data_IF_033766920710
#
_entry.id   IF_033766920710
#
_cell.length_a   1.000
_cell.length_b   1.000
_cell.length_c   1.000
_cell.angle_alpha   90.00
_cell.angle_beta   90.00
_cell.angle_gamma   90.00
#
_symmetry.space_group_name_H-M   'P 1'
#
loop_
_entity.id
_entity.type
_entity.pdbx_description
1 polymer ?
#
# COMPACT_ATOMS: atom_id res chain seq x y z
N UNK A 1 -20.89 -21.45 2.06
CA UNK A 1 -20.49 -20.29 0.97
C UNK A 1 -20.27 -20.81 -0.06
N UNK A 2 -21.26 -19.96 -0.95
CA UNK A 2 -21.19 -19.72 -2.25
C UNK A 2 -20.10 -20.19 -3.19
N UNK A 3 -19.64 -20.55 -4.06
CA UNK A 3 -18.68 -21.08 -4.74
C UNK A 3 -17.79 -20.02 -5.46
N UNK A 4 -18.48 -19.02 -5.95
CA UNK A 4 -18.11 -17.58 -6.19
C UNK A 4 -17.22 -17.27 -5.19
N UNK A 5 -17.53 -16.95 -4.17
CA UNK A 5 -17.32 -16.32 -2.93
C UNK A 5 -15.31 -17.27 -2.80
N UNK A 6 -16.13 -18.36 -2.67
CA UNK A 6 -14.72 -19.14 -2.00
C UNK A 6 -13.67 -18.92 -3.16
N UNK A 7 -13.53 -18.72 -4.50
CA UNK A 7 -13.00 -18.18 -5.76
C UNK A 7 -12.57 -17.06 -5.56
N UNK A 8 -13.09 -15.94 -5.23
CA UNK A 8 -12.55 -14.62 -5.04
C UNK A 8 -11.85 -14.14 -3.60
N UNK A 9 -11.97 -15.38 -2.38
CA UNK A 9 -11.70 -15.47 -0.88
C UNK A 9 -10.10 -15.96 -1.85
N UNK A 10 -9.94 -17.10 -2.94
CA UNK A 10 -8.67 -17.48 -2.90
C UNK A 10 -7.70 -16.57 -4.27
N UNK A 11 -8.26 -16.27 -5.21
CA UNK A 11 -7.59 -14.55 -5.53
C UNK A 11 -7.20 -13.62 -4.92
N UNK A 12 -7.82 -13.41 -3.78
CA UNK A 12 -7.28 -12.46 -2.97
C UNK A 12 -6.19 -13.05 -2.16
N UNK A 13 -6.15 -14.11 -1.42
CA UNK A 13 -5.38 -14.87 -0.68
C UNK A 13 -3.84 -14.87 -1.82
N UNK A 14 -4.29 -15.36 -2.98
CA UNK A 14 -3.33 -15.82 -3.37
C UNK A 14 -2.10 -14.36 -4.41
N UNK A 15 -3.39 -13.39 -4.76
CA UNK A 15 -2.77 -12.15 -5.16
C UNK A 15 -2.11 -11.67 -4.16
N UNK A 16 -2.20 -11.62 -2.81
CA UNK A 16 -2.07 -10.99 -1.28
C UNK A 16 -0.57 -11.32 -1.16
N UNK A 17 -0.54 -12.93 -0.77
CA UNK A 17 0.61 -13.67 -0.88
C UNK A 17 1.66 -13.13 -2.25
N UNK A 18 1.48 -13.29 -3.29
CA UNK A 18 1.88 -12.69 -4.57
C UNK A 18 2.51 -11.52 -4.26
N UNK A 19 2.02 -10.05 -3.82
CA UNK A 19 2.01 -9.13 -3.57
C UNK A 19 3.40 -9.09 -2.19
N UNK A 20 3.02 -9.76 -1.36
CA UNK A 20 3.98 -9.77 -0.10
C UNK A 20 5.32 -10.36 0.12
N UNK A 21 5.60 -11.76 -1.12
CA UNK A 21 6.55 -11.76 -1.77
C UNK A 21 7.69 -10.73 -2.48
N UNK A 22 6.99 -9.96 -3.15
CA UNK A 22 7.81 -9.26 -4.36
C UNK A 22 7.81 -7.82 -3.71
N UNK A 23 7.11 -7.70 -3.15
CA UNK A 23 7.18 -6.07 -3.17
C UNK A 23 8.29 -5.35 -2.13
N UNK A 24 8.06 -5.76 -0.95
CA UNK A 24 9.16 -5.13 0.19
C UNK A 24 10.63 -5.78 -0.45
N UNK A 25 10.81 -6.75 -0.79
CA UNK A 25 12.01 -7.30 -1.21
C UNK A 25 12.45 -6.76 -2.78
N UNK A 26 11.66 -6.01 -3.40
CA UNK A 26 12.18 -5.65 -4.78
C UNK A 26 13.60 -4.17 -4.64
N UNK A 27 13.45 -3.98 -3.30
CA UNK A 27 14.56 -2.68 -3.11
C UNK A 27 15.95 -3.35 -3.24
N UNK A 28 16.16 -4.69 -1.89
CA UNK A 28 16.88 -5.35 -1.92
C UNK A 28 17.02 -6.19 -3.16
N UNK A 29 16.65 -6.70 -3.86
CA UNK A 29 16.75 -7.36 -4.94
C UNK A 29 17.33 -6.17 -6.06
N UNK A 30 17.04 -5.00 -6.40
CA UNK A 30 17.32 -4.01 -7.36
C UNK A 30 18.98 -3.84 -6.66
N UNK A 31 18.79 -3.75 -5.78
CA UNK A 31 20.57 -3.03 -4.97
C UNK A 31 21.55 -4.54 -4.70
N UNK A 32 21.09 -5.34 -4.48
CA UNK A 32 22.05 -6.54 -4.16
C UNK A 32 22.45 -7.01 -5.62
N UNK A 33 21.34 -7.67 -6.57
CA UNK A 33 21.80 -8.64 -7.39
C UNK A 33 21.97 -7.36 -9.10
N UNK A 34 20.67 -6.56 -9.29
CA UNK A 34 21.09 -5.86 -9.80
C UNK A 34 22.30 -4.88 -10.09
N UNK A 35 22.42 -4.46 -8.47
CA UNK A 35 23.31 -3.47 -8.40
C UNK A 35 23.19 -2.15 -8.85
N UNK A 36 21.89 -1.56 -8.84
CA UNK A 36 21.53 -0.39 -9.50
C UNK A 36 22.24 1.23 -9.12
N UNK A 37 22.33 2.30 -10.17
CA UNK A 37 22.78 3.23 -9.31
C UNK A 37 21.67 4.03 -8.31
N UNK A 38 22.18 5.03 -7.23
CA UNK A 38 20.61 5.80 -6.89
C UNK A 38 19.38 5.88 -7.86
N UNK A 39 20.21 6.50 -8.56
CA UNK A 39 19.11 6.86 -9.78
C UNK A 39 18.47 6.12 -10.12
N UNK A 40 18.93 4.79 -11.06
CA UNK A 40 18.17 4.02 -10.90
C UNK A 40 17.09 3.84 -9.84
N UNK A 41 17.36 3.45 -8.92
CA UNK A 41 16.51 2.99 -7.95
C UNK A 41 15.22 3.38 -7.97
N UNK A 42 15.78 4.87 -7.82
CA UNK A 42 14.44 5.95 -7.21
C UNK A 42 13.62 5.74 -8.21
N UNK A 43 13.97 5.82 -9.56
CA UNK A 43 13.53 6.07 -10.81
C UNK A 43 12.39 4.95 -11.00
N UNK A 44 12.95 3.67 -10.54
CA UNK A 44 12.06 2.27 -10.82
C UNK A 44 10.71 2.50 -10.07
N UNK A 45 11.22 2.92 -8.98
CA UNK A 45 10.30 3.24 -7.83
C UNK A 45 8.99 4.29 -7.95
N UNK A 46 9.79 5.50 -8.51
CA UNK A 46 8.52 6.23 -9.08
C UNK A 46 7.94 5.78 -10.80
N UNK A 47 8.31 4.98 -11.82
CA UNK A 47 7.74 4.68 -13.12
C UNK A 47 6.87 3.41 -12.64
N UNK A 48 7.19 2.61 -11.64
CA UNK A 48 6.29 1.06 -11.50
C UNK A 48 5.10 1.73 -11.03
N UNK A 49 4.62 2.69 -10.14
CA UNK A 49 3.79 2.83 -9.77
C UNK A 49 2.75 3.89 -10.25
N UNK A 50 3.53 4.59 -11.14
CA UNK A 50 3.05 5.41 -12.33
C UNK A 50 2.75 4.41 -13.49
N UNK A 51 2.99 3.63 -13.77
CA UNK A 51 2.50 2.70 -14.84
C UNK A 51 1.71 1.61 -14.29
N UNK A 52 1.32 1.49 -13.04
CA UNK A 52 0.02 0.93 -12.59
C UNK A 52 -0.90 2.03 -12.09
N UNK A 53 -1.18 2.87 -11.93
CA UNK A 53 -1.88 3.91 -12.38
C UNK A 53 -2.85 3.95 -13.52
N UNK A 54 -1.93 4.23 -14.67
CA UNK A 54 -2.25 4.29 -16.32
C UNK A 54 -3.02 3.18 -16.33
N UNK A 55 -2.23 1.85 -16.08
CA UNK A 55 -3.00 0.32 -16.94
C UNK A 55 -4.50 0.40 -15.68
N UNK A 56 -4.34 0.67 -14.72
CA UNK A 56 -5.56 0.24 -13.71
C UNK A 56 -6.54 1.32 -14.03
N UNK A 57 -6.26 2.75 -14.47
CA UNK A 57 -7.31 3.55 -15.40
C UNK A 57 -7.89 3.17 -16.34
N UNK A 58 -6.72 2.87 -17.66
CA UNK A 58 -7.28 2.04 -18.92
C UNK A 58 -8.35 0.86 -18.64
N UNK A 59 -7.82 -0.30 -17.69
CA UNK A 59 -8.68 -1.26 -17.19
C UNK A 59 -9.87 -1.19 -16.71
N UNK A 60 -9.80 -0.11 -15.81
CA UNK A 60 -10.91 0.57 -15.64
C UNK A 60 -12.19 0.99 -16.63
N UNK A 61 -11.57 1.82 -17.48
CA UNK A 61 -12.27 2.09 -18.69
C UNK A 61 -12.68 0.90 -19.35
N UNK A 62 -11.91 -0.31 -19.71
CA UNK A 62 -12.55 -1.47 -20.29
C UNK A 62 -13.16 -1.85 -19.52
N UNK A 63 -13.61 -2.01 -18.63
CA UNK A 63 -14.55 -2.92 -17.33
C UNK A 63 -15.93 -2.55 -17.86
N UNK A 64 -15.99 -0.78 -17.84
CA UNK A 64 -16.79 -0.07 -17.84
C UNK A 64 -18.33 -0.20 -19.38
N UNK A 65 -17.07 -0.64 -20.33
CA UNK A 65 -17.16 -0.92 -21.37
C UNK A 65 -18.02 -2.60 -21.63
N UNK A 66 -17.15 -3.26 -22.48
CA UNK A 66 -17.77 -4.38 -22.87
C UNK A 66 -17.13 -5.83 -22.86
N UNK A 67 -15.88 -5.41 -21.87
CA UNK A 67 -15.06 -6.45 -21.58
C UNK A 67 -15.78 -6.78 -19.87
N UNK A 68 -15.51 -8.33 -19.97
CA UNK A 68 -15.52 -8.95 -18.23
C UNK A 68 -14.80 -8.63 -17.77
N UNK A 69 -15.28 -8.00 -16.19
CA UNK A 69 -14.03 -7.85 -15.70
C UNK A 69 -13.09 -9.38 -15.00
N UNK A 70 -13.95 -10.87 -15.26
CA UNK A 70 -13.13 -11.76 -15.12
C UNK A 70 -12.07 -11.87 -16.22
N UNK A 71 -12.12 -11.09 -17.06
CA UNK A 71 -10.80 -11.24 -18.43
C UNK A 71 -9.96 -10.47 -18.14
N UNK A 72 -10.37 -8.97 -17.37
CA UNK A 72 -9.32 -8.48 -16.89
C UNK A 72 -8.26 -8.70 -15.86
N UNK A 73 -9.10 -9.30 -14.58
CA UNK A 73 -8.32 -10.21 -13.93
C UNK A 73 -7.32 -10.93 -14.13
N UNK A 74 -7.83 -11.84 -15.49
CA UNK A 74 -7.37 -12.94 -15.57
C UNK A 74 -5.85 -12.29 -16.58
N UNK A 75 -6.04 -11.27 -17.20
CA UNK A 75 -4.97 -10.57 -18.01
C UNK A 75 -3.82 -9.79 -16.73
N UNK A 76 -4.17 -9.13 -16.00
CA UNK A 76 -3.89 -9.03 -14.62
C UNK A 76 -3.27 -10.16 -14.23
N UNK A 77 -3.45 -10.99 -14.34
CA UNK A 77 -2.48 -12.25 -13.56
C UNK A 77 -1.70 -12.70 -14.36
N UNK A 78 -1.91 -12.94 -15.65
CA UNK A 78 -1.14 -12.98 -16.86
C UNK A 78 0.14 -12.42 -16.82
N UNK A 79 -0.16 -10.96 -17.13
CA UNK A 79 0.82 -9.95 -16.80
C UNK A 79 1.69 -10.09 -15.72
N UNK A 80 0.93 -10.42 -14.54
CA UNK A 80 2.32 -10.28 -13.76
C UNK A 80 2.51 -11.82 -13.18
N UNK A 81 2.40 -12.57 -13.91
CA UNK A 81 2.98 -14.55 -14.26
C UNK A 81 4.13 -13.64 -15.53
N UNK A 82 3.79 -13.18 -16.69
CA UNK A 82 5.31 -13.11 -17.59
C UNK A 82 5.99 -11.86 -16.65
N UNK A 83 5.80 -10.79 -15.84
CA UNK A 83 6.03 -9.79 -15.24
C UNK A 83 7.21 -10.23 -14.23
N UNK A 84 6.60 -10.84 -13.35
CA UNK A 84 7.61 -12.22 -12.16
C UNK A 84 8.64 -12.78 -12.85
N UNK A 85 8.36 -13.50 -13.75
CA UNK A 85 9.11 -14.89 -14.76
C UNK A 85 10.19 -14.25 -15.16
N UNK A 86 9.88 -12.45 -15.95
CA UNK A 86 11.02 -12.43 -16.09
C UNK A 86 12.04 -11.55 -15.27
N UNK A 87 11.78 -10.85 -13.92
CA UNK A 87 12.40 -10.77 -12.73
C UNK A 87 12.97 -11.85 -12.40
N UNK A 88 12.55 -13.40 -12.31
CA UNK A 88 13.41 -14.27 -12.30
C UNK A 88 14.69 -14.30 -13.47
N UNK A 89 14.67 -13.95 -14.98
CA UNK A 89 15.82 -14.32 -15.91
C UNK A 89 16.83 -12.96 -15.88
N UNK A 90 15.58 -11.83 -16.21
CA UNK A 90 16.85 -10.31 -16.82
C UNK A 90 17.59 -10.12 -15.80
N UNK A 91 18.43 -10.05 -15.74
CA UNK A 91 20.05 -8.84 -15.08
C UNK A 91 20.08 -7.24 -15.66
N UNK A 92 19.76 -7.29 -16.48
CA UNK A 92 20.12 -5.67 -16.96
C UNK A 92 18.77 -5.01 -16.80
N UNK A 93 19.02 -3.56 -16.08
CA UNK A 93 18.39 -2.89 -15.40
C UNK A 93 17.15 -2.29 -16.56
N UNK A 94 17.75 -1.90 -17.47
CA UNK A 94 16.63 -0.95 -19.00
C UNK A 94 15.39 -2.23 -18.91
N UNK A 95 16.03 -3.84 -19.54
CA UNK A 95 15.01 -4.35 -19.77
C UNK A 95 14.15 -5.35 -18.56
N UNK A 96 14.91 -4.97 -17.38
CA UNK A 96 13.55 -5.25 -16.13
C UNK A 96 12.81 -4.48 -15.88
N UNK A 97 13.50 -2.40 -16.32
CA UNK A 97 12.42 -2.18 -15.85
C UNK A 97 11.00 -1.61 -17.35
N UNK A 98 11.57 -1.96 -18.45
CA UNK A 98 11.07 -1.87 -19.23
C UNK A 98 9.64 -3.35 -19.83
N UNK A 99 10.21 -4.04 -18.61
CA UNK A 99 9.01 -5.37 -18.50
C UNK A 99 8.26 -5.25 -17.35
N UNK A 100 8.73 -4.43 -16.32
CA UNK A 100 7.91 -4.18 -15.60
C UNK A 100 6.76 -2.94 -15.59
N UNK A 101 7.44 -2.01 -16.04
CA UNK A 101 6.43 -0.83 -16.97
C UNK A 101 4.97 -1.32 -17.62
N UNK A 102 5.42 -2.78 -18.31
CA UNK A 102 4.31 -2.93 -19.35
C UNK A 102 3.69 -4.15 -18.31
N UNK A 103 3.93 -5.10 -17.69
CA UNK A 103 3.54 -6.09 -16.99
C UNK A 103 3.43 -6.11 -15.67
N UNK A 104 4.43 -5.19 -14.93
CA UNK A 104 4.13 -5.26 -13.67
C UNK A 104 3.15 -4.02 -13.63
N UNK A 105 2.87 -3.36 -14.39
CA UNK A 105 2.16 -2.07 -14.46
C UNK A 105 0.13 -2.48 -14.87
N UNK A 106 0.21 -3.04 -15.67
CA UNK A 106 -0.78 -3.98 -16.10
C UNK A 106 -1.44 -4.87 -14.79
N UNK A 107 -0.63 -5.53 -13.72
CA UNK A 107 -0.66 -6.20 -12.94
C UNK A 107 -1.24 -5.28 -11.10
N UNK A 108 -0.69 -3.99 -11.46
CA UNK A 108 -1.67 -3.11 -10.51
C UNK A 108 -3.13 -2.90 -10.89
N UNK A 109 -3.84 -3.21 -11.86
CA UNK A 109 -5.25 -3.40 -12.14
C UNK A 109 -5.95 -4.39 -11.17
N UNK A 110 -5.36 -5.68 -10.61
CA UNK A 110 -5.82 -6.71 -10.26
C UNK A 110 -7.06 -6.58 -8.71
N UNK A 111 -6.50 -5.61 -8.28
CA UNK A 111 -6.87 -5.14 -6.93
C UNK A 111 -8.19 -4.63 -6.70
N UNK A 112 -8.15 -3.42 -7.80
CA UNK A 112 -9.45 -2.27 -8.30
C UNK A 112 -10.48 -3.43 -9.06
N UNK A 113 -9.90 -4.32 -9.42
CA UNK A 113 -11.05 -5.53 -10.14
C UNK A 113 -11.65 -6.35 -9.18
N UNK A 114 -10.70 -6.99 -9.27
CA UNK A 114 -10.96 -8.31 -8.18
C UNK A 114 -12.32 -7.39 -7.06
N UNK A 115 -11.69 -5.94 -6.71
CA UNK A 115 -13.36 -5.35 -5.26
C UNK A 115 -14.07 -4.99 -6.17
N UNK A 116 -13.88 -4.59 -7.24
CA UNK A 116 -15.20 -4.16 -8.24
C UNK A 116 -15.98 -5.33 -8.46
N UNK A 117 -15.70 -7.07 -9.13
CA UNK A 117 -16.30 -7.63 -9.02
C UNK A 117 -17.52 -8.03 -7.86
N UNK A 118 -16.18 -8.67 -6.86
CA UNK A 118 -16.85 -8.55 -5.27
C UNK A 118 -18.10 -7.81 -5.26
N UNK A 119 -18.17 -6.46 -5.53
CA UNK A 119 -19.39 -5.49 -5.60
C UNK A 119 -20.34 -5.99 -6.54
N UNK A 120 -20.37 -6.16 -7.73
CA UNK A 120 -21.18 -6.94 -8.74
C UNK A 120 -21.32 -8.27 -8.15
N UNK A 121 -20.84 -8.99 -7.57
CA UNK A 121 -21.67 -10.18 -7.11
C UNK A 121 -22.58 -10.53 -5.68
N UNK A 122 -22.15 -9.57 -4.96
CA UNK A 122 -22.79 -9.24 -3.83
C UNK A 122 -24.15 -8.29 -4.06
N UNK A 123 -25.39 -8.59 -3.72
CA UNK A 123 -26.48 -7.90 -3.96
C UNK A 123 -26.88 -7.18 -2.25
N UNK A 124 -25.42 -6.67 -2.04
CA UNK A 124 -25.69 -6.13 -0.60
C UNK A 124 -24.81 -5.48 -0.06
N UNK A 125 -24.64 -4.90 1.11
CA UNK A 125 -23.55 -3.83 1.61
C UNK A 125 -22.19 -4.61 1.74
N UNK A 126 -21.31 -3.96 0.96
CA UNK A 126 -19.75 -4.23 0.75
C UNK A 126 -19.20 -5.30 2.16
N UNK A 127 -19.85 -6.23 2.67
CA UNK A 127 -18.77 -6.99 3.75
C UNK A 127 -18.20 -8.29 2.97
N UNK A 128 -18.09 -8.61 1.31
CA UNK A 128 -17.22 -9.37 0.61
C UNK A 128 -16.47 -8.70 0.43
N UNK A 129 -15.98 -7.25 -0.03
CA UNK A 129 -15.03 -6.61 -0.31
C UNK A 129 -14.33 -6.20 1.01
N UNK A 130 -14.41 -6.14 2.33
CA UNK A 130 -13.83 -6.04 3.72
C UNK A 130 -13.19 -7.57 4.34
N UNK A 131 -13.88 -8.27 3.59
CA UNK A 131 -13.39 -9.92 4.11
C UNK A 131 -11.98 -10.21 2.88
N UNK A 132 -12.49 -9.83 1.74
CA UNK A 132 -11.46 -9.86 0.57
C UNK A 132 -10.03 -9.15 1.09
N UNK A 133 -10.02 -7.90 1.73
CA UNK A 133 -9.01 -6.98 1.97
C UNK A 133 -8.34 -7.52 3.19
N UNK A 134 -9.33 -8.79 4.32
CA UNK A 134 -9.14 -8.67 5.47
C UNK A 134 -8.44 -9.85 4.94
N UNK A 135 -8.16 -10.87 3.93
CA UNK A 135 -7.44 -12.05 3.49
C UNK A 135 -6.28 -11.37 2.89
N UNK A 136 -6.33 -10.36 2.21
CA UNK A 136 -4.86 -9.66 1.63
C UNK A 136 -4.03 -9.53 2.84
N UNK A 137 -4.57 -8.60 4.20
CA UNK A 137 -3.75 -8.40 5.21
C UNK A 137 -3.17 -9.72 5.87
N UNK A 138 -4.20 -10.60 5.80
CA UNK A 138 -3.44 -12.12 6.40
C UNK A 138 -2.64 -12.61 5.42
N UNK A 139 -2.31 -12.38 4.38
CA UNK A 139 -1.18 -12.98 3.66
C UNK A 139 -0.06 -12.22 3.93
N UNK A 140 -0.39 -10.58 3.95
CA UNK A 140 1.32 -10.19 4.45
C UNK A 140 2.13 -10.51 5.84
N UNK A 141 1.27 -10.62 6.52
CA UNK A 141 1.94 -11.82 7.76
C UNK A 141 2.72 -12.86 7.45
N UNK A 142 2.52 -13.71 6.66
CA UNK A 142 3.14 -15.01 6.22
C UNK A 142 4.00 -14.72 5.15
N UNK A 143 3.78 -13.70 4.11
CA UNK A 143 4.61 -13.07 2.88
C UNK A 143 5.63 -12.82 2.77
N UNK A 144 6.01 -11.83 3.61
CA UNK A 144 7.87 -11.76 4.32
C UNK A 144 8.31 -12.81 4.42
N UNK A 145 8.40 -13.40 5.37
CA UNK A 145 9.36 -14.48 6.17
C UNK A 145 9.19 -15.64 4.87
N UNK A 146 8.24 -16.04 4.46
CA UNK A 146 7.61 -16.90 3.30
C UNK A 146 9.05 -16.62 2.10
N UNK A 147 8.84 -15.01 1.29
CA UNK A 147 10.04 -14.55 0.72
C UNK A 147 11.40 -14.61 1.06
N UNK A 148 11.35 -14.42 2.23
CA UNK A 148 12.99 -14.36 3.08
C UNK A 148 13.90 -15.93 2.97
N UNK A 149 12.58 -16.51 3.23
CA UNK A 149 13.07 -18.39 3.18
C UNK A 149 13.12 -18.45 1.80
N UNK A 150 12.31 -18.59 0.92
CA UNK A 150 12.32 -18.54 -0.52
C UNK A 150 13.81 -18.04 -1.17
N UNK A 151 14.30 -17.10 -0.79
CA UNK A 151 15.33 -16.47 -1.32
C UNK A 151 16.65 -16.69 -0.04
N UNK A 152 16.82 -17.21 1.18
CA UNK A 152 17.68 -17.91 0.96
C UNK A 152 17.69 -19.48 0.81
N UNK A 153 16.75 -20.24 0.28
CA UNK A 153 16.83 -21.34 -0.14
C UNK A 153 17.19 -21.77 -1.53
N UNK A 154 16.48 -20.66 -2.69
CA UNK A 154 16.27 -20.56 -3.82
C UNK A 154 17.15 -19.87 -4.75
N UNK A 155 17.23 -18.75 -4.01
CA UNK A 155 17.97 -17.33 -4.34
C UNK A 155 16.39 -16.37 -4.73
N UNK A 156 17.13 -15.42 -5.32
CA UNK A 156 15.87 -14.71 -6.60
C UNK A 156 15.46 -15.19 -7.07
N UNK A 157 15.89 -16.38 -8.28
CA UNK A 157 15.20 -16.85 -8.89
C UNK A 157 14.46 -18.03 -8.53
N UNK A 158 13.91 -18.43 -7.64
CA UNK A 158 13.35 -19.26 -6.90
C UNK A 158 11.77 -18.54 -6.50
N UNK A 159 12.30 -17.02 -5.59
CA UNK A 159 11.42 -15.99 -5.46
C UNK A 159 10.11 -15.86 -6.34
N UNK A 160 10.93 -15.15 -7.61
CA UNK A 160 10.34 -14.42 -8.59
C UNK A 160 9.28 -16.06 -9.43
N UNK A 161 10.33 -16.82 -9.20
CA UNK A 161 9.28 -17.75 -9.77
C UNK A 161 8.25 -18.74 -9.21
N UNK A 162 7.69 -18.53 -8.08
CA UNK A 162 7.46 -18.70 -7.04
C UNK A 162 5.72 -18.03 -7.29
N UNK A 163 6.25 -16.43 -7.12
CA UNK A 163 5.63 -15.39 -6.99
C UNK A 163 4.60 -15.09 -8.97
N UNK A 164 5.42 -15.43 -9.82
CA UNK A 164 5.22 -15.77 -11.06
C UNK A 164 4.07 -17.42 -11.21
N UNK A 165 4.15 -17.89 -10.52
CA UNK A 165 3.17 -19.35 -10.54
C UNK A 165 2.15 -18.84 -9.88
N UNK A 166 2.16 -18.22 -8.14
CA UNK A 166 0.96 -17.48 -7.75
C UNK A 166 -0.02 -16.74 -8.64
N UNK A 167 0.83 -16.06 -9.87
CA UNK A 167 0.00 -14.81 -10.39
C UNK A 167 -1.06 -15.61 -11.69
N UNK A 168 0.16 -16.69 -11.81
CA UNK A 168 -0.31 -17.66 -13.06
C UNK A 168 -1.97 -18.41 -12.38
N UNK A 169 -1.87 -18.74 -11.24
CA UNK A 169 -2.87 -19.53 -10.40
C UNK A 169 -4.31 -18.25 -9.96
N UNK A 170 -3.92 -16.58 -10.25
CA UNK A 170 -5.02 -15.87 -10.41
C UNK A 170 -5.52 -16.14 -11.61
N UNK A 171 -4.56 -16.03 -12.34
CA UNK A 171 -4.90 -16.03 -13.61
C UNK A 171 -6.42 -17.05 -14.14
N UNK A 172 -5.89 -18.65 -13.48
CA UNK A 172 -6.39 -19.64 -13.62
C UNK A 172 -7.96 -19.51 -12.91
N UNK A 173 -7.88 -18.67 -11.74
CA UNK A 173 -8.78 -18.66 -10.95
C UNK A 173 -10.02 -17.82 -11.73
N UNK A 174 -9.49 -16.74 -12.23
CA UNK A 174 -10.45 -15.49 -12.38
C UNK A 174 -10.84 -15.85 -13.90
N UNK A 175 -10.98 -17.08 -14.41
CA UNK A 175 -11.18 -17.25 -15.92
C UNK A 175 -12.45 -18.34 -15.01
N UNK A 176 -12.39 -18.99 -13.94
CA UNK A 176 -13.74 -19.67 -13.70
C UNK A 176 -14.38 -19.50 -12.78
N UNK A 177 -14.22 -17.81 -13.04
CA UNK A 177 -14.83 -16.91 -12.29
C UNK A 177 -16.58 -16.94 -13.05
N UNK A 178 -17.87 -17.08 -12.54
CA UNK A 178 -19.36 -16.66 -13.43
C UNK A 178 -18.96 -15.36 -14.01
N UNK A 179 -20.18 -15.65 -14.78
CA UNK A 179 -20.78 -14.42 -15.26
C UNK A 179 -20.98 -13.29 -14.34
N UNK A 180 -21.13 -11.87 -14.09
CA UNK A 180 -21.98 -11.43 -12.84
C UNK A 180 -23.17 -10.76 -14.02
N UNK A 181 -24.38 -10.99 -13.38
CA UNK A 181 -25.65 -10.52 -13.93
C UNK A 181 -24.97 -9.08 -14.14
N UNK A 182 -25.94 -8.63 -15.32
CA UNK A 182 -25.79 -6.86 -15.77
C UNK A 182 -26.25 -6.05 -14.43
N UNK A 183 -25.55 -5.52 -14.58
CA UNK A 183 -26.13 -4.24 -13.50
C UNK A 183 -26.85 -3.14 -14.41
N UNK A 184 -27.91 -2.68 -13.69
CA UNK A 184 -28.17 -1.26 -13.66
C UNK A 184 -27.38 0.05 -13.63
N UNK A 185 -26.80 0.62 -14.07
CA UNK A 185 -26.29 2.04 -14.04
C UNK A 185 -26.48 2.38 -12.88
N UNK A 186 -25.33 2.70 -12.17
CA UNK A 186 -25.51 3.66 -11.15
C UNK A 186 -25.39 5.08 -11.22
N UNK A 187 -26.08 5.37 -11.24
CA UNK A 187 -25.87 6.74 -11.50
C UNK A 187 -25.07 7.68 -10.88
N UNK A 188 -23.99 8.35 -11.43
CA UNK A 188 -22.87 8.87 -11.33
C UNK A 188 -23.42 10.41 -9.88
N UNK A 189 -23.50 10.35 -8.84
CA UNK A 189 -23.33 11.38 -7.99
C UNK A 189 -22.96 12.53 -8.82
N UNK A 190 -23.95 14.02 -8.71
CA UNK A 190 -23.47 14.92 -10.24
C UNK A 190 -22.75 15.87 -8.74
N UNK A 191 -21.64 16.64 -9.09
CA UNK A 191 -20.54 17.30 -8.23
C UNK A 191 -21.18 18.60 -7.73
N UNK A 192 -21.50 18.43 -6.64
CA UNK A 192 -21.93 19.58 -6.22
C UNK A 192 -20.38 20.17 -5.55
N UNK A 193 -19.78 20.70 -5.68
CA UNK A 193 -18.83 21.90 -4.81
C UNK A 193 -19.21 22.01 -3.81
N UNK A 194 -19.04 21.84 -2.38
CA UNK A 194 -19.22 22.62 -1.26
C UNK A 194 -17.96 22.43 -0.11
N UNK A 195 -17.74 23.52 0.28
CA UNK A 195 -17.11 24.20 1.01
C UNK A 195 -16.25 23.92 2.10
N UNK A 196 -15.81 22.00 2.29
CA UNK A 196 -14.87 21.50 2.69
C UNK A 196 -13.35 21.50 1.89
N UNK A 197 -12.97 21.86 0.40
CA UNK A 197 -12.26 21.73 0.23
C UNK A 197 -10.58 22.05 0.43
N UNK A 198 -10.88 23.00 0.99
CA UNK A 198 -9.60 23.88 2.21
C UNK A 198 -9.14 22.77 2.88
N UNK A 199 -9.66 22.20 3.91
CA UNK A 199 -8.80 21.04 4.89
C UNK A 199 -8.76 19.68 4.52
N UNK A 200 -9.75 19.07 2.94
CA UNK A 200 -9.35 18.40 2.43
C UNK A 200 -7.74 18.24 1.49
N UNK A 201 -7.51 19.10 1.39
CA UNK A 201 -6.27 19.26 0.53
C UNK A 201 -5.04 19.44 1.24
N UNK A 202 -5.26 20.26 2.65
CA UNK A 202 -4.21 20.29 3.37
C UNK A 202 -4.04 18.86 4.37
N UNK A 203 -5.09 18.54 4.95
CA UNK A 203 -4.81 16.93 5.00
C UNK A 203 -4.69 15.57 4.38
N UNK A 204 -4.57 16.04 3.25
CA UNK A 204 -4.19 15.26 1.60
C UNK A 204 -2.75 15.35 2.05
N UNK A 205 -2.04 16.62 1.53
CA UNK A 205 -0.98 17.33 1.75
C UNK A 205 -0.07 16.36 3.24
N UNK A 206 -0.55 16.29 4.52
CA UNK A 206 -0.46 15.90 5.89
C UNK A 206 0.08 14.53 5.43
N UNK A 207 -0.86 13.86 4.16
CA UNK A 207 -1.03 12.22 4.66
C UNK A 207 -0.34 11.80 3.42
N UNK A 208 0.05 12.30 2.42
CA UNK A 208 0.65 12.66 1.26
C UNK A 208 2.74 11.94 1.95
N UNK A 209 2.61 13.05 3.42
CA UNK A 209 4.13 12.78 4.19
C UNK A 209 4.00 11.51 4.95
N UNK A 210 3.26 11.23 5.36
CA UNK A 210 2.86 10.28 6.51
C UNK A 210 2.81 9.41 5.52
N UNK A 211 2.14 8.64 5.06
CA UNK A 211 2.23 7.72 3.86
C UNK A 211 3.47 7.14 3.35
N UNK A 212 3.88 8.29 2.55
CA UNK A 212 5.48 8.34 1.76
C UNK A 212 6.33 8.15 3.20
N UNK A 213 5.83 8.60 4.13
CA UNK A 213 7.42 7.96 5.52
C UNK A 213 6.78 6.77 5.82
N UNK A 214 5.72 6.06 5.75
CA UNK A 214 5.48 4.63 5.96
C UNK A 214 6.20 3.74 4.56
N UNK A 215 5.88 4.40 3.56
CA UNK A 215 6.20 3.61 2.38
C UNK A 215 7.68 3.23 1.84
N UNK A 216 8.43 4.82 2.47
CA UNK A 216 10.52 4.50 2.50
C UNK A 216 10.51 3.79 3.77
N UNK A 217 9.53 3.71 4.69
CA UNK A 217 10.36 2.69 5.85
C UNK A 217 10.31 1.16 5.33
N UNK A 218 8.96 1.17 4.99
CA UNK A 218 8.47 -0.21 4.34
C UNK A 218 9.63 -0.53 3.29
N UNK A 219 10.00 0.35 2.39
CA UNK A 219 10.77 -0.67 0.79
C UNK A 219 11.93 -0.33 1.66
N UNK A 220 12.87 0.57 2.31
CA UNK A 220 14.01 0.60 2.83
C UNK A 220 14.35 -0.36 4.02
N UNK A 221 13.55 -1.06 4.48
CA UNK A 221 13.54 -1.82 5.53
C UNK A 221 15.17 -3.06 5.46
N UNK A 222 14.41 -4.12 3.99
CA UNK A 222 15.57 -5.16 4.13
C UNK A 222 16.85 -4.47 3.40
N UNK A 223 16.84 -3.50 3.14
CA UNK A 223 18.28 -2.68 2.64
C UNK A 223 18.82 -2.30 3.57
N UNK A 224 18.24 -1.94 4.50
CA UNK A 224 18.85 -0.97 5.83
C UNK A 224 19.60 -2.09 6.51
N UNK A 225 18.27 -3.36 7.03
CA UNK A 225 18.85 -4.73 7.51
C UNK A 225 19.97 -5.11 7.16
N UNK A 226 20.35 -5.31 5.51
CA UNK A 226 21.64 -5.87 5.37
C UNK A 226 22.41 -5.40 5.14
N UNK A 227 22.29 -3.75 4.85
CA UNK A 227 23.26 -2.87 4.24
C UNK A 227 24.06 -2.72 5.73
N UNK A 228 23.15 -1.84 6.55
CA UNK A 228 23.63 -1.24 7.96
C UNK A 228 23.92 -1.95 9.32
N UNK A 229 23.46 -3.17 9.06
CA UNK A 229 23.05 -4.00 10.70
C UNK A 229 23.84 -5.06 10.88
N UNK A 230 23.96 -5.62 9.20
CA UNK A 230 24.97 -6.84 8.53
C UNK A 230 24.14 -8.32 8.91
N UNK A 231 22.38 -7.76 8.51
CA UNK A 231 21.58 -8.58 8.91
C UNK A 231 21.03 -9.84 7.79
N UNK A 232 20.38 -10.12 7.60
CA UNK A 232 20.11 -11.27 7.01
C UNK A 232 18.74 -10.66 6.41
N UNK A 233 18.52 -11.60 5.00
CA UNK A 233 17.02 -10.88 4.08
C UNK A 233 15.59 -12.10 5.48
N UNK A 234 16.47 -13.02 6.34
CA UNK A 234 15.52 -13.92 7.15
C UNK A 234 15.10 -12.71 8.17
N UNK A 235 16.00 -12.05 8.87
CA UNK A 235 15.73 -10.60 9.76
C UNK A 235 14.68 -9.93 8.93
N UNK A 236 14.35 -9.43 7.56
CA UNK A 236 13.88 -8.57 7.26
C UNK A 236 12.85 -8.61 6.85
N UNK A 237 12.58 -10.25 6.31
CA UNK A 237 11.08 -10.95 6.81
C UNK A 237 10.28 -11.34 8.09
N UNK A 238 11.34 -11.35 8.83
CA UNK A 238 10.75 -11.32 9.97
C UNK A 238 10.44 -10.18 10.67
N UNK A 239 11.31 -9.43 10.65
CA UNK A 239 10.43 -7.60 11.09
C UNK A 239 9.06 -7.25 10.63
N UNK A 240 9.26 -7.66 9.04
CA UNK A 240 7.92 -7.33 8.11
C UNK A 240 6.83 -7.95 8.61
N UNK A 241 7.32 -9.27 8.50
CA UNK A 241 6.06 -10.31 9.17
C UNK A 241 5.42 -10.04 10.65
N UNK A 242 6.37 -9.74 11.92
CA UNK A 242 6.19 -9.35 13.00
C UNK A 242 4.89 -8.27 12.73
N UNK A 243 5.74 -7.03 12.31
CA UNK A 243 4.64 -5.83 12.57
C UNK A 243 3.37 -6.50 11.41
N UNK A 244 3.20 -7.20 10.42
CA UNK A 244 1.64 -7.53 9.99
C UNK A 244 1.22 -8.17 10.51
N UNK A 245 2.17 -9.10 11.44
CA UNK A 245 1.03 -9.61 12.63
C UNK A 245 0.45 -9.06 13.98
N UNK A 246 1.19 -7.60 14.27
CA UNK A 246 0.84 -6.96 15.16
C UNK A 246 -0.24 -5.78 14.98
N UNK A 247 -0.40 -5.71 13.47
CA UNK A 247 -0.89 -4.84 12.81
C UNK A 247 -2.70 -5.08 13.15
N UNK A 248 -2.89 -6.00 12.56
CA UNK A 248 -4.09 -7.22 12.77
C UNK A 248 -5.12 -6.49 14.04
N UNK A 249 -4.54 -7.18 15.30
CA UNK A 249 -5.20 -6.93 16.42
C UNK A 249 -5.25 -5.07 16.65
N UNK A 250 -4.23 -4.68 16.32
CA UNK A 250 -4.27 -3.08 16.44
C UNK A 250 -5.17 -1.91 15.36
N UNK A 251 -5.31 -2.49 14.18
CA UNK A 251 -6.41 -2.34 13.03
C UNK A 251 -7.61 -2.55 13.79
N UNK A 252 -7.76 -3.50 14.63
CA UNK A 252 -9.52 -3.55 14.88
C UNK A 252 -9.35 -2.98 16.52
N UNK A 253 -8.55 -2.56 17.24
CA UNK A 253 -9.04 -1.60 18.65
C UNK A 253 -8.97 -0.22 18.01
N UNK A 254 -7.90 0.14 16.93
CA UNK A 254 -8.45 1.46 16.76
C UNK A 254 -9.33 1.88 16.14
N UNK A 255 -9.98 1.12 15.14
CA UNK A 255 -11.47 1.27 14.36
C UNK A 255 -12.08 1.25 15.63
N UNK A 256 -12.25 0.11 16.48
CA UNK A 256 -13.22 0.67 17.74
C UNK A 256 -12.90 2.11 18.34
N UNK A 257 -12.28 2.24 18.61
CA UNK A 257 -11.54 3.58 19.40
C UNK A 257 -12.09 4.73 18.49
N UNK A 258 -11.90 4.50 17.11
CA UNK A 258 -12.65 5.78 16.19
C UNK A 258 -14.15 6.17 16.30
N UNK A 259 -14.70 4.99 16.52
CA UNK A 259 -15.79 5.02 16.88
C UNK A 259 -16.30 5.86 18.15
N UNK A 260 -14.89 6.46 19.09
CA UNK A 260 -15.47 6.52 20.60
C UNK A 260 -14.61 8.17 20.70
N UNK A 261 -13.48 7.92 19.96
CA UNK A 261 -12.56 9.49 19.88
C UNK A 261 -12.61 10.04 18.61
N UNK A 262 -12.50 11.58 18.51
CA UNK A 262 -12.09 11.77 17.24
C UNK A 262 -11.08 11.59 16.24
N UNK A 263 -11.48 10.98 14.86
CA UNK A 263 -10.67 9.77 14.41
C UNK A 263 -9.20 11.16 13.86
N UNK A 264 -9.23 12.85 14.03
CA UNK A 264 -8.01 13.42 13.79
C UNK A 264 -6.93 13.26 15.32
N UNK A 265 -7.89 13.05 16.24
CA UNK A 265 -6.81 12.96 17.58
C UNK A 265 -5.94 11.53 16.90
N UNK A 266 -6.72 10.33 17.05
CA UNK A 266 -6.27 9.13 16.20
C UNK A 266 -4.72 9.19 15.72
N UNK A 267 -5.10 10.03 14.48
CA UNK A 267 -4.41 10.64 13.22
C UNK A 267 -2.98 10.93 13.77
N UNK A 268 -3.50 12.19 14.74
CA UNK A 268 -2.25 12.73 15.41
C UNK A 268 -1.63 12.21 16.18
N UNK A 269 -1.96 10.99 16.95
CA UNK A 269 -1.47 10.27 17.91
C UNK A 269 0.06 9.38 17.02
N UNK A 270 -0.86 8.61 15.73
CA UNK A 270 -0.32 8.39 14.63
C UNK A 270 1.05 9.00 14.82
N UNK A 271 0.87 10.07 13.58
CA UNK A 271 2.11 10.82 13.22
C UNK A 271 3.25 11.34 14.58
N UNK A 272 2.81 11.06 15.98
CA UNK A 272 3.63 11.78 16.91
C UNK A 272 4.42 10.11 16.96
N UNK A 273 3.49 9.05 17.04
CA UNK A 273 4.30 7.55 17.11
C UNK A 273 5.20 7.13 16.43
N UNK A 274 4.74 7.92 15.11
CA UNK A 274 5.74 7.86 13.22
C UNK A 274 7.09 8.46 13.83
N UNK A 275 6.96 9.69 14.64
CA UNK A 275 8.24 10.25 15.06
C UNK A 275 9.20 9.27 15.80
N UNK A 276 8.78 8.64 16.96
CA UNK A 276 9.15 7.93 17.55
C UNK A 276 9.65 6.61 16.80
N UNK A 277 9.00 6.04 15.81
CA UNK A 277 9.40 4.55 15.50
C UNK A 277 10.52 5.45 14.23
N UNK A 278 10.45 6.51 13.55
CA UNK A 278 11.55 6.46 13.05
C UNK A 278 12.92 6.97 13.48
N UNK A 279 12.50 8.03 14.89
CA UNK A 279 13.81 8.35 15.35
C UNK A 279 14.46 7.10 15.89
N UNK A 280 13.83 6.18 16.67
CA UNK A 280 14.37 4.71 17.22
C UNK A 280 15.19 4.00 15.69
N UNK A 281 14.80 3.89 14.76
CA UNK A 281 14.94 3.60 13.56
C UNK A 281 16.58 4.36 13.05
N UNK A 282 16.29 5.76 13.11
CA UNK A 282 17.66 6.32 12.60
C UNK A 282 18.86 5.86 13.72
N UNK A 283 18.63 5.42 14.94
CA UNK A 283 19.92 5.98 15.79
C UNK A 283 20.04 3.99 16.58
N UNK A 284 19.09 2.81 15.75
CA UNK A 284 19.00 1.31 15.39
C UNK A 284 20.91 0.98 15.02
N UNK A 285 21.56 -0.08 15.90
CA UNK A 285 22.50 -0.72 15.63
C UNK A 285 22.54 -2.04 16.10
N UNK A 286 21.47 -2.78 16.60
CA UNK A 286 21.21 -3.89 16.81
C UNK A 286 19.63 -4.53 16.00
N UNK A 287 19.56 -5.54 15.26
CA UNK A 287 18.32 -6.17 14.53
C UNK A 287 17.48 -6.06 15.87
N UNK A 288 17.59 -6.33 17.13
CA UNK A 288 16.59 -6.64 18.11
C UNK A 288 16.11 -5.15 18.04
N UNK A 289 16.96 -4.18 18.20
CA UNK A 289 15.92 -2.93 18.43
C UNK A 289 14.98 -2.56 17.30
N UNK A 290 15.60 -2.93 15.96
CA UNK A 290 14.51 -3.14 14.89
C UNK A 290 13.29 -3.49 14.99
N UNK A 291 13.34 -5.10 15.44
CA UNK A 291 12.15 -6.29 15.69
C UNK A 291 11.27 -5.18 17.27
N UNK A 292 11.77 -4.63 18.17
CA UNK A 292 11.06 -4.25 19.23
C UNK A 292 10.43 -2.44 18.34
N UNK A 293 11.24 -2.20 17.60
CA UNK A 293 10.35 -1.22 17.29
C UNK A 293 8.97 -1.40 16.18
N UNK A 294 8.95 -2.72 15.49
CA UNK A 294 7.65 -2.74 14.88
C UNK A 294 6.73 -2.58 15.66
N UNK A 295 6.50 -2.70 16.94
CA UNK A 295 5.78 -2.44 17.68
C UNK A 295 4.68 -0.85 17.43
N UNK A 296 5.76 -0.25 16.99
CA UNK A 296 5.52 1.12 16.75
C UNK A 296 5.15 1.26 15.71
N UNK A 297 6.20 0.73 14.47
CA UNK A 297 5.43 0.26 13.21
C UNK A 297 4.53 0.46 12.85
N UNK A 298 3.93 -1.26 13.86
CA UNK A 298 2.39 -1.51 13.22
C UNK A 298 1.67 -0.45 14.13
N UNK A 299 1.65 0.07 15.58
CA UNK A 299 0.69 1.55 15.54
C UNK A 299 0.22 2.62 14.69
N UNK A 300 1.54 2.90 13.82
CA UNK A 300 1.56 3.84 12.53
C UNK A 300 0.67 3.48 11.44
N UNK A 301 0.80 2.50 10.93
CA UNK A 301 0.28 1.60 9.69
C UNK A 301 -0.96 1.88 10.51
N UNK A 302 -1.57 1.18 11.61
CA UNK A 302 -2.97 0.89 12.15
C UNK A 302 -3.70 2.49 11.83
N UNK A 303 -3.49 3.37 12.58
CA UNK A 303 -3.73 4.80 12.82
C UNK A 303 -3.66 5.69 11.67
N UNK A 304 -2.12 5.45 10.70
CA UNK A 304 -2.50 6.32 9.39
C UNK A 304 -3.02 5.53 8.55
N UNK A 305 -2.93 4.08 7.86
CA UNK A 305 -3.59 3.51 6.72
C UNK A 305 -4.89 3.19 7.60
N UNK A 306 -5.33 2.46 8.56
CA UNK A 306 -6.51 2.18 9.15
C UNK A 306 -7.61 3.03 9.36
N UNK A 307 -7.21 4.41 10.00
CA UNK A 307 -8.11 5.39 10.93
C UNK A 307 -8.26 6.37 9.61
N UNK A 308 -7.26 6.51 8.66
CA UNK A 308 -7.19 7.57 8.02
C UNK A 308 -8.00 7.27 7.08
N UNK A 309 -8.30 6.18 6.39
CA UNK A 309 -9.72 6.23 5.58
C UNK A 309 -10.94 6.69 5.91
N UNK A 310 -11.46 6.04 7.33
CA UNK A 310 -12.37 6.77 7.65
C UNK A 310 -12.29 8.60 8.31
N UNK A 311 -11.38 8.53 8.52
CA UNK A 311 -11.38 9.90 8.58
C UNK A 311 -11.03 10.76 7.48
N UNK A 312 -10.72 10.56 6.41
CA UNK A 312 -11.11 10.94 4.69
C UNK A 312 -12.39 11.63 4.90
N UNK A 313 -12.99 9.61 4.43
CA UNK A 313 -14.76 9.75 4.66
C UNK A 313 -15.41 11.01 5.83
N UNK A 314 -15.08 11.44 6.83
CA UNK A 314 -15.23 12.17 7.57
C UNK A 314 -15.45 13.65 7.82
N UNK A 315 -14.56 14.05 6.22
CA UNK A 315 -14.40 14.94 5.81
C UNK A 315 -14.92 15.44 4.96
N UNK A 316 -15.86 14.53 4.04
CA UNK A 316 -16.59 14.50 2.84
C UNK A 316 -17.84 13.56 3.18
N UNK A 317 -18.27 13.38 4.04
CA UNK A 317 -19.43 12.60 4.39
C UNK A 317 -20.43 11.91 2.91
N UNK A 318 -20.86 12.97 2.32
CA UNK A 318 -21.53 13.43 1.15
C UNK A 318 -21.02 12.59 -0.25
N UNK A 319 -19.53 12.26 -0.34
CA UNK A 319 -19.12 11.68 -1.23
C UNK A 319 -17.84 10.70 -0.70
N UNK A 320 -18.02 9.66 -0.28
CA UNK A 320 -17.39 9.12 0.52
C UNK A 320 -16.21 7.99 -0.46
N UNK A 321 -16.69 8.14 -1.65
CA UNK A 321 -15.93 7.72 -2.92
C UNK A 321 -14.81 8.36 -3.29
N UNK A 322 -15.33 9.87 -3.07
CA UNK A 322 -14.27 10.73 -3.52
C UNK A 322 -13.06 10.79 -2.39
N UNK A 323 -13.54 10.77 -0.99
CA UNK A 323 -12.57 10.70 -0.04
C UNK A 323 -11.72 9.83 -0.27
N UNK A 324 -12.30 8.55 -0.59
CA UNK A 324 -11.21 7.11 -0.35
C UNK A 324 -10.31 7.70 -1.38
N UNK A 325 -10.84 8.11 -2.56
CA UNK A 325 -10.05 8.18 -3.99
C UNK A 325 -9.21 9.42 -3.24
N UNK A 326 -9.07 10.00 -2.84
CA UNK A 326 -7.97 11.43 -2.49
C UNK A 326 -7.16 10.89 -1.28
N UNK A 327 -7.72 9.45 -0.35
CA UNK A 327 -6.85 9.07 0.59
C UNK A 327 -5.76 8.16 -0.15
N UNK A 328 -6.52 7.12 -1.08
CA UNK A 328 -5.49 6.64 -2.18
C UNK A 328 -4.33 7.33 -3.00
N UNK A 329 -4.80 8.35 -3.67
CA UNK A 329 -3.93 9.79 -4.01
C UNK A 329 -2.96 9.89 -3.81
N UNK A 330 -3.03 10.15 -2.47
CA UNK A 330 -1.71 10.31 -1.46
C UNK A 330 -1.24 9.22 -1.00
N UNK A 331 -1.92 8.14 -1.24
CA UNK A 331 -0.55 6.88 -0.29
C UNK A 331 0.07 6.72 -2.04
N UNK A 332 -0.10 6.79 -3.31
CA UNK A 332 0.27 6.26 -4.56
C UNK A 332 1.84 7.49 -4.38
N UNK A 333 1.13 9.15 -4.77
CA UNK A 333 1.84 9.68 -4.63
C UNK A 333 2.95 9.76 -3.71
N UNK A 334 2.69 9.85 -2.32
CA UNK A 334 3.77 9.75 -1.26
C UNK A 334 4.54 8.40 -1.48
N UNK A 335 4.32 7.30 -1.89
CA UNK A 335 5.24 6.33 -2.68
C UNK A 335 5.75 6.75 -3.41
N UNK A 336 5.68 7.25 -4.51
CA UNK A 336 6.82 8.30 -5.25
C UNK A 336 7.77 8.41 -4.68
N UNK A 337 7.33 9.56 -3.90
CA UNK A 337 8.36 10.59 -3.17
C UNK A 337 9.13 9.75 -2.52
N UNK A 338 8.52 8.70 -1.67
CA UNK A 338 9.32 7.35 -1.19
C UNK A 338 10.83 6.57 -1.84
N UNK A 339 10.47 6.18 -3.03
CA UNK A 339 10.84 6.13 -4.40
C UNK A 339 12.20 6.56 -4.80
N UNK A 340 11.81 8.29 -4.56
CA UNK A 340 12.63 9.12 -5.20
C UNK A 340 14.07 9.65 -4.10
N UNK A 341 13.33 9.34 -2.63
CA UNK A 341 14.17 9.64 -1.28
C UNK A 341 15.21 8.20 -0.73
N UNK A 342 14.28 6.66 -1.69
CA UNK A 342 15.62 5.81 -1.05
C UNK A 342 16.17 5.70 -2.32
N UNK A 343 16.34 6.03 -3.71
CA UNK A 343 17.47 6.42 -3.92
C UNK A 343 18.34 7.02 -3.44
N UNK A 344 18.00 8.05 -3.18
CA UNK A 344 19.09 9.46 -2.35
C UNK A 344 19.53 8.32 -1.18
N UNK A 345 19.12 7.95 -0.43
CA UNK A 345 19.55 7.34 0.77
C UNK A 345 20.45 6.34 0.03
N UNK A 346 20.25 5.66 -1.40
CA UNK A 346 21.46 4.85 -1.53
C UNK A 346 22.65 5.63 -1.71
N UNK A 347 22.78 6.74 -1.51
CA UNK A 347 23.74 7.70 -1.92
C UNK A 347 24.67 7.70 -0.78
N UNK A 348 23.43 8.72 0.04
CA UNK A 348 24.53 8.85 1.39
C UNK A 348 24.18 7.86 2.55
N UNK A 349 23.98 6.50 2.42
CA UNK A 349 23.73 5.17 3.20
C UNK A 349 22.22 5.22 3.52
N UNK A 350 22.26 3.76 3.93
CA UNK A 350 20.68 3.08 4.04
C UNK A 350 20.11 3.89 5.17
N UNK A 351 20.72 4.39 5.98
CA UNK A 351 20.36 4.98 7.60
C UNK A 351 19.85 6.13 7.20
N UNK A 352 19.72 7.16 6.40
CA UNK A 352 18.98 7.72 6.00
C UNK A 352 17.94 7.90 5.43
N UNK A 353 17.84 6.59 4.98
CA UNK A 353 15.92 6.23 4.99
C UNK A 353 15.05 6.87 5.98
N UNK A 354 15.43 6.40 7.40
CA UNK A 354 14.53 6.68 8.16
C UNK A 354 14.53 8.33 8.94
N UNK A 355 15.92 8.77 8.38
CA UNK A 355 16.27 10.38 8.75
C UNK A 355 14.93 11.41 7.97
N UNK A 356 14.79 10.79 6.45
CA UNK A 356 13.95 11.35 5.67
C UNK A 356 12.56 10.85 5.71
N UNK A 357 12.36 9.99 6.12
CA UNK A 357 10.96 9.37 6.83
C UNK A 357 10.22 10.19 8.22
N UNK A 358 11.75 10.36 9.14
CA UNK A 358 11.75 11.39 10.41
C UNK A 358 11.09 12.51 9.72
N UNK A 359 11.64 13.29 9.24
CA UNK A 359 11.45 14.60 8.41
C UNK A 359 10.18 14.55 7.37
N UNK A 360 9.85 13.78 6.88
CA UNK A 360 8.31 13.33 6.04
C UNK A 360 7.29 13.62 7.51
N UNK A 361 7.42 12.79 8.52
CA UNK A 361 6.47 12.61 9.61
C UNK A 361 6.66 13.81 10.17
N UNK A 362 7.64 14.89 10.16
CA UNK A 362 7.95 16.36 11.06
C UNK A 362 6.79 17.20 10.19
N UNK A 363 7.01 17.08 9.14
CA UNK A 363 5.66 17.72 7.72
C UNK A 363 4.62 17.78 7.80
N UNK A 364 4.00 15.82 8.16
CA UNK A 364 2.87 15.53 7.65
C UNK A 364 2.11 15.62 9.70
N UNK A 365 2.74 16.06 10.87
CA UNK A 365 2.13 16.09 11.84
C UNK A 365 1.77 18.18 12.03
N UNK A 366 2.95 18.54 11.05
CA UNK A 366 2.66 20.12 11.83
C UNK A 366 1.33 20.30 10.78
N UNK A 367 1.70 19.31 9.27
CA UNK A 367 0.14 20.15 8.89
C UNK A 367 -1.21 19.45 9.45
N UNK A 368 -1.28 18.29 10.13
CA UNK A 368 -2.17 18.00 10.78
C UNK A 368 -2.33 18.57 12.38
N UNK A 369 -1.53 19.86 12.67
CA UNK A 369 -1.81 20.60 13.63
C UNK A 369 -2.26 21.44 13.28
N UNK A 370 -1.91 22.47 12.27
CA UNK A 370 -2.50 23.14 11.17
C UNK A 370 -4.10 23.59 10.83
N UNK A 371 -4.74 21.94 10.47
CA UNK A 371 -5.80 21.73 10.16
C UNK A 371 -6.69 21.81 11.86
N UNK A 372 -5.78 21.22 12.38
CA UNK A 372 -6.67 21.15 14.53
C UNK A 372 -7.06 22.38 14.42
N UNK A 373 -5.89 23.47 14.38
CA UNK A 373 -6.59 24.72 14.78
C UNK A 373 -7.21 25.51 14.26
N UNK A 374 -7.05 25.53 12.38
CA UNK A 374 -8.00 25.97 11.78
C UNK A 374 -9.45 25.79 11.76
N UNK A 375 -9.72 24.24 12.45
CA UNK A 375 -11.27 23.77 12.93
C UNK A 375 -11.66 24.52 14.00
N UNK A 376 -10.90 24.86 14.83
CA UNK A 376 -11.11 24.80 16.86
C UNK A 376 -11.49 26.45 16.08
N UNK A 377 -10.64 27.80 15.13
CA UNK A 377 -10.93 28.87 14.87
C UNK A 377 -12.47 29.16 14.23
N UNK A 378 -12.70 27.93 13.31
CA UNK A 378 -13.95 27.97 12.61
C UNK A 378 -15.32 27.72 13.77
N UNK A 379 -14.85 26.96 15.05
CA UNK A 379 -15.47 26.78 15.81
C UNK A 379 -16.10 27.41 16.79
N UNK A 380 -15.03 28.83 16.79
CA UNK A 380 -15.12 29.63 18.21
C UNK A 380 -15.81 30.84 17.38
N UNK A 381 -15.62 31.02 16.05
CA UNK A 381 -16.39 32.05 15.10
C UNK A 381 -17.79 31.59 14.99
N UNK A 382 -18.22 30.59 14.88
CA UNK A 382 -19.84 29.81 14.91
C UNK A 382 -20.47 30.26 16.08
N UNK A 383 -19.69 29.80 16.98
CA UNK A 383 -20.34 30.56 18.16
C UNK A 383 -20.33 31.88 18.87
N UNK A 384 -20.14 32.87 18.06
CA UNK A 384 -19.81 34.16 18.20
C UNK A 384 -20.69 34.43 17.07
N UNK A 385 -20.97 33.98 16.41
CA UNK A 385 -22.05 34.83 15.18
C UNK A 385 -23.55 34.14 15.78
N UNK A 386 -23.65 33.73 16.95
CA UNK A 386 -24.94 32.61 17.38
C UNK A 386 -25.20 33.59 18.46
N UNK A 387 -24.16 34.48 19.32
CA UNK A 387 -25.00 35.40 20.64
C UNK A 387 -25.10 36.93 19.84
#
# INVERSE_FOLDING_TARGET
MSRTFLQLSGISVVSGISMALALPFASLFLTSEIKVTPFQLGFFLIVIPLAQVVASTIMGKLSDGRVQRRYLLAVGGVAGAIGYGLFAVLRDYWSLLGASVVFIGITGSLLPQLFAYGRQVSRGPSMIVSVLRTLLSVAWVAGPPLAALLVAQTGWFGLFVATAALQLGVAVLALTLPVPPAQAEEEKPEEEAGSTRNNMLVVSAAFLFLQGAVALAVSGLPVFLTTELNGSAGDAGLAMGLCAALEIPMMLWFGSLANRMSQHKLVLIGAVIALGYHGVMVFADAIWQVMAAQLLHATVISLIMGVGITYFQSLDPLRPGHATTMFSNTQIVGGMVAGALLGLSQQLGFRWTYGFSLAMSVCGLVLLLVVGSLNRRTADLRLLGRA
#
